data_IF_139384940715
#
_entry.id   IF_139384940715
#
_cell.length_a   1.000
_cell.length_b   1.000
_cell.length_c   1.000
_cell.angle_alpha   90.00
_cell.angle_beta   90.00
_cell.angle_gamma   90.00
#
_symmetry.space_group_name_H-M   'P 1'
#
loop_
_entity.id
_entity.type
_entity.pdbx_description
1 polymer ?
#
# COMPACT_ATOMS: atom_id res chain seq x y z
N UNK A 1 -3.83 -24.05 -23.11
CA UNK A 1 -3.73 -24.13 -21.90
C UNK A 1 -4.11 -22.64 -21.56
N UNK A 2 -4.61 -22.55 -20.29
CA UNK A 2 -5.22 -21.43 -19.47
C UNK A 2 -4.02 -21.15 -18.37
N UNK A 3 -3.42 -19.85 -18.58
CA UNK A 3 -1.89 -19.65 -17.95
C UNK A 3 -3.02 -18.78 -16.17
N UNK A 4 -2.36 -19.95 -15.23
CA UNK A 4 -3.14 -19.56 -13.89
C UNK A 4 -1.47 -18.70 -13.04
N UNK A 5 -2.08 -17.89 -12.28
CA UNK A 5 -1.04 -17.23 -11.37
C UNK A 5 -1.26 -17.65 -10.10
N UNK A 6 -0.39 -17.72 -8.85
CA UNK A 6 -0.82 -18.07 -7.82
C UNK A 6 0.42 -17.10 -7.16
N UNK A 7 -0.86 -15.86 -6.75
CA UNK A 7 0.10 -15.03 -6.07
C UNK A 7 -0.05 -14.46 -4.51
N UNK A 8 1.08 -14.39 -3.84
CA UNK A 8 0.95 -14.40 -2.12
C UNK A 8 1.40 -13.25 -1.71
N UNK A 9 0.51 -13.02 -0.90
CA UNK A 9 0.66 -11.11 -0.35
C UNK A 9 1.52 -11.79 1.71
N UNK A 10 2.29 -11.44 1.33
CA UNK A 10 2.71 -11.13 2.94
C UNK A 10 3.34 -10.12 4.00
N UNK A 11 3.00 -9.95 5.04
CA UNK A 11 3.87 -8.45 5.77
C UNK A 11 2.62 -7.54 5.93
N UNK A 12 3.04 -6.47 6.73
CA UNK A 12 2.61 -5.35 7.41
C UNK A 12 1.24 -4.47 6.09
N UNK A 13 0.97 -3.21 6.68
CA UNK A 13 0.12 -2.65 5.90
C UNK A 13 0.80 -2.24 5.03
N UNK A 14 1.87 -1.45 4.90
CA UNK A 14 2.60 -0.59 4.19
C UNK A 14 3.00 -1.76 2.95
N UNK A 15 3.24 -2.53 3.41
CA UNK A 15 3.66 -3.81 2.56
C UNK A 15 2.53 -4.01 1.15
N UNK A 16 1.26 -4.22 2.11
CA UNK A 16 -0.13 -4.35 0.91
C UNK A 16 -0.07 -2.88 -0.09
N UNK A 17 0.26 -1.58 0.45
CA UNK A 17 0.19 -0.47 -0.57
C UNK A 17 0.94 -0.97 -1.43
N UNK A 18 2.17 -1.40 -1.29
CA UNK A 18 3.53 -1.06 -2.14
C UNK A 18 3.20 -2.73 -3.18
N UNK A 19 2.35 -3.59 -2.41
CA UNK A 19 2.31 -4.49 -3.62
C UNK A 19 0.75 -4.58 -4.16
N UNK A 20 -0.11 -3.45 -4.01
CA UNK A 20 -1.41 -3.65 -5.10
C UNK A 20 -1.21 -3.58 -6.50
N UNK A 21 -0.82 -2.74 -6.90
CA UNK A 21 -0.55 -2.77 -7.95
C UNK A 21 -0.17 -4.14 -9.13
N UNK A 22 0.69 -4.99 -8.28
CA UNK A 22 1.25 -6.43 -8.75
C UNK A 22 -0.23 -7.11 -9.08
N UNK A 23 -1.02 -6.92 -7.95
CA UNK A 23 -2.50 -7.83 -8.66
C UNK A 23 -2.93 -7.48 -10.25
N UNK A 24 -2.97 -6.17 -9.98
CA UNK A 24 -3.23 -5.69 -11.81
C UNK A 24 -2.11 -6.01 -13.02
N UNK A 25 -0.90 -5.80 -12.41
CA UNK A 25 0.18 -6.07 -13.61
C UNK A 25 0.05 -7.57 -13.57
N UNK A 26 -0.38 -8.77 -13.05
CA UNK A 26 -0.35 -10.21 -12.94
C UNK A 26 -1.51 -10.31 -13.83
N UNK A 27 -2.62 -9.20 -13.88
CA UNK A 27 -3.62 -9.61 -14.33
C UNK A 27 -3.38 -9.54 -15.82
N UNK A 28 -2.54 -8.72 -16.62
CA UNK A 28 -2.32 -8.87 -17.66
C UNK A 28 -1.30 -9.85 -18.33
N UNK A 29 -0.71 -10.40 -17.80
CA UNK A 29 0.30 -11.84 -17.83
C UNK A 29 -0.41 -13.49 -17.25
N UNK A 30 -2.00 -13.06 -16.63
CA UNK A 30 -2.53 -15.02 -16.43
C UNK A 30 -3.77 -14.36 -17.11
N UNK A 31 -4.53 -15.36 -17.25
CA UNK A 31 -6.08 -15.74 -17.78
C UNK A 31 -6.86 -15.85 -16.39
N UNK A 32 -6.18 -16.30 -15.40
CA UNK A 32 -6.68 -16.11 -13.93
C UNK A 32 -5.87 -16.04 -12.70
N UNK A 33 -6.14 -15.49 -11.82
CA UNK A 33 -4.94 -15.08 -10.73
C UNK A 33 -5.87 -15.48 -9.31
N UNK A 34 -4.67 -16.33 -8.84
CA UNK A 34 -5.28 -17.07 -7.19
C UNK A 34 -4.53 -16.02 -6.44
N UNK A 35 -5.40 -15.41 -5.50
CA UNK A 35 -4.31 -14.46 -4.21
C UNK A 35 -4.53 -14.58 -3.11
N UNK A 36 -3.59 -14.74 -2.47
CA UNK A 36 -3.79 -15.17 -1.31
C UNK A 36 -3.27 -13.75 0.03
N UNK A 37 -4.71 -13.78 0.59
CA UNK A 37 -4.46 -12.72 1.49
C UNK A 37 -4.70 -12.64 3.07
N UNK A 38 -4.30 -11.53 3.26
CA UNK A 38 -4.67 -11.41 5.04
C UNK A 38 -6.03 -11.12 5.54
N UNK A 39 -6.84 -11.90 6.65
CA UNK A 39 -7.81 -11.91 6.84
C UNK A 39 -8.59 -10.63 7.56
N UNK A 40 -7.58 -10.06 8.46
CA UNK A 40 -7.90 -8.70 8.85
C UNK A 40 -7.95 -7.37 8.05
N UNK A 41 -7.13 -7.55 6.73
CA UNK A 41 -7.55 -6.47 5.35
C UNK A 41 -8.42 -7.22 4.44
N UNK A 42 -9.30 -8.26 5.13
CA UNK A 42 -10.27 -8.53 4.13
C UNK A 42 -11.65 -7.48 3.57
N UNK A 43 -11.89 -6.47 4.19
CA UNK A 43 -12.51 -4.97 3.58
C UNK A 43 -12.09 -4.34 2.73
N UNK A 44 -10.89 -4.15 2.83
CA UNK A 44 -9.39 -3.26 2.32
C UNK A 44 -9.71 -4.45 0.41
N UNK A 45 -9.53 -5.24 0.54
CA UNK A 45 -9.22 -6.39 -0.40
C UNK A 45 -10.69 -6.24 -1.33
N UNK A 46 -11.97 -7.09 -0.57
CA UNK A 46 -13.07 -6.72 -1.04
C UNK A 46 -13.09 -5.79 -1.60
N UNK A 47 -13.32 -4.24 -1.35
CA UNK A 47 -13.36 -3.46 -2.20
C UNK A 47 -12.23 -3.00 -3.43
N UNK A 48 -10.92 -3.15 -2.92
CA UNK A 48 -9.52 -2.97 -4.17
C UNK A 48 -9.99 -3.79 -5.59
N UNK A 49 -10.36 -5.44 -5.52
CA UNK A 49 -10.76 -5.99 -5.90
C UNK A 49 -12.16 -6.39 -6.91
N UNK A 50 -13.43 -5.46 -6.14
CA UNK A 50 -14.38 -5.73 -6.55
C UNK A 50 -15.25 -5.74 -7.91
N UNK A 51 -14.02 -5.12 -8.84
CA UNK A 51 -14.56 -5.04 -10.45
C UNK A 51 -13.30 -6.16 -11.06
N UNK A 52 -12.87 -7.03 -9.99
CA UNK A 52 -11.95 -8.52 -11.06
C UNK A 52 -12.36 -9.34 -10.69
N UNK A 53 -12.49 -9.98 -12.46
CA UNK A 53 -13.49 -11.12 -12.61
C UNK A 53 -12.70 -12.56 -12.61
N UNK A 54 -11.66 -11.99 -12.72
CA UNK A 54 -10.42 -13.37 -13.16
C UNK A 54 -9.71 -13.37 -11.98
N UNK A 55 -10.09 -13.39 -10.78
CA UNK A 55 -9.25 -13.65 -9.19
C UNK A 55 -9.87 -14.72 -8.46
N UNK A 56 -9.37 -15.43 -7.77
CA UNK A 56 -9.60 -16.16 -6.74
C UNK A 56 -9.03 -15.35 -5.47
N UNK A 57 -9.85 -14.99 -4.38
CA UNK A 57 -9.45 -14.56 -3.25
C UNK A 57 -9.40 -15.46 -2.01
N UNK A 58 -7.62 -15.89 -1.67
CA UNK A 58 -8.09 -16.65 -0.10
C UNK A 58 -7.72 -16.49 1.01
N UNK A 59 -8.28 -15.73 1.74
CA UNK A 59 -7.95 -15.08 2.97
C UNK A 59 -7.14 -16.29 4.30
N UNK A 60 -6.18 -16.09 4.24
CA UNK A 60 -5.25 -17.03 5.19
C UNK A 60 -4.24 -16.37 6.39
N UNK A 61 -4.77 -17.06 7.57
CA UNK A 61 -3.76 -16.46 9.04
C UNK A 61 -2.15 -16.06 8.72
N UNK A 62 -1.86 -17.17 7.03
CA UNK A 62 -0.52 -17.52 7.01
C UNK A 62 0.40 -16.43 6.29
N UNK A 63 -0.50 -15.84 5.84
CA UNK A 63 0.15 -14.06 5.37
C UNK A 63 0.38 -12.94 6.57
N UNK A 64 0.36 -13.35 7.79
CA UNK A 64 0.72 -12.93 8.74
C UNK A 64 2.55 -12.60 9.09
N UNK A 65 2.60 -14.12 9.08
CA UNK A 65 4.29 -14.61 9.42
C UNK A 65 4.87 -14.56 7.88
N UNK A 66 6.33 -13.96 8.33
CA UNK A 66 7.21 -14.02 7.65
C UNK A 66 8.28 -15.68 7.24
N UNK A 67 7.36 -16.24 7.97
CA UNK A 67 7.68 -17.78 7.73
C UNK A 67 6.66 -19.03 7.47
N UNK A 68 6.41 -18.87 5.93
CA UNK A 68 5.28 -19.24 5.54
C UNK A 68 6.11 -20.57 5.03
N UNK A 69 5.57 -21.49 5.84
CA UNK A 69 6.18 -23.30 5.25
C UNK A 69 5.98 -23.73 4.19
N UNK A 70 6.86 -24.49 3.72
CA UNK A 70 6.97 -25.27 2.24
C UNK A 70 5.40 -26.13 2.37
N UNK A 71 5.00 -26.41 3.35
CA UNK A 71 3.90 -27.26 3.78
C UNK A 71 2.36 -26.50 3.16
N UNK A 72 2.65 -25.36 3.54
CA UNK A 72 1.49 -24.24 2.88
C UNK A 72 1.10 -24.45 1.86
N UNK A 73 1.94 -24.58 1.08
CA UNK A 73 1.99 -24.68 -0.75
C UNK A 73 2.25 -25.86 -1.48
N UNK A 74 2.28 -27.14 -0.46
CA UNK A 74 1.53 -28.95 -1.01
C UNK A 74 -0.09 -28.29 -0.69
N UNK A 75 -0.84 -27.73 -0.35
CA UNK A 75 -1.91 -27.48 -0.42
C UNK A 75 -2.32 -26.96 -1.69
N UNK A 76 -1.73 -27.24 -2.78
CA UNK A 76 -1.59 -26.23 -3.89
C UNK A 76 -1.46 -26.86 -4.85
N UNK A 77 -1.95 -27.67 -5.73
CA UNK A 77 -1.47 -28.69 -7.08
C UNK A 77 -0.73 -27.64 -8.08
N UNK A 78 0.50 -28.25 -8.01
CA UNK A 78 1.62 -27.40 -8.82
C UNK A 78 1.43 -27.65 -10.20
N UNK A 79 0.09 -28.32 -10.70
CA UNK A 79 0.24 -28.65 -12.04
C UNK A 79 -1.27 -27.43 -12.43
N UNK A 80 -1.71 -26.57 -11.53
CA UNK A 80 -2.62 -26.11 -11.77
C UNK A 80 -2.29 -24.45 -11.82
N UNK A 81 -0.63 -24.00 -11.89
CA UNK A 81 -0.42 -22.92 -11.24
C UNK A 81 1.09 -22.93 -12.57
N UNK A 82 1.07 -21.77 -13.52
CA UNK A 82 1.97 -21.82 -14.47
C UNK A 82 2.89 -20.91 -13.68
N UNK A 83 2.85 -20.47 -12.17
CA UNK A 83 4.10 -19.63 -11.53
C UNK A 83 3.25 -19.87 -10.18
N UNK A 84 3.96 -19.71 -9.19
CA UNK A 84 4.16 -18.74 -7.89
C UNK A 84 4.66 -17.79 -8.32
N UNK A 85 4.08 -16.70 -8.06
CA UNK A 85 4.60 -15.36 -8.15
C UNK A 85 5.29 -15.10 -7.00
N UNK A 86 5.55 -15.26 -5.69
CA UNK A 86 6.49 -14.89 -4.77
C UNK A 86 7.37 -16.40 -4.49
N UNK A 87 7.56 -16.54 -5.73
CA UNK A 87 8.90 -18.11 -5.35
C UNK A 87 8.42 -19.00 -6.42
N UNK A 88 9.32 -19.78 -7.28
CA UNK A 88 9.48 -20.57 -7.71
C UNK A 88 8.72 -21.79 -6.71
N UNK A 89 7.53 -22.67 -6.94
CA UNK A 89 7.60 -24.14 -6.49
C UNK A 89 8.56 -25.15 -6.89
N UNK A 90 9.91 -24.48 -7.13
CA UNK A 90 10.77 -25.52 -6.88
C UNK A 90 11.31 -25.53 -5.36
N UNK A 91 11.59 -26.81 -4.78
CA UNK A 91 11.98 -26.64 -3.13
C UNK A 91 13.06 -25.96 -2.98
N UNK A 92 14.41 -25.95 -4.01
CA UNK A 92 15.40 -25.60 -3.76
C UNK A 92 15.54 -23.94 -3.75
N UNK A 93 14.18 -22.99 -4.10
CA UNK A 93 14.46 -21.75 -4.24
C UNK A 93 13.40 -21.04 -3.40
N UNK A 94 12.98 -21.73 -2.77
CA UNK A 94 12.35 -20.98 -1.50
C UNK A 94 13.01 -20.38 -0.43
N UNK A 95 14.29 -20.70 -0.31
CA UNK A 95 15.51 -20.86 0.54
C UNK A 95 16.05 -19.44 -0.39
N UNK A 96 16.07 -19.47 -1.51
CA UNK A 96 16.73 -18.42 -2.60
C UNK A 96 15.86 -17.41 -2.33
N UNK A 97 14.55 -17.09 -2.22
CA UNK A 97 13.92 -15.68 -2.01
C UNK A 97 14.12 -15.37 -0.52
N UNK A 98 13.57 -16.07 0.16
CA UNK A 98 14.25 -15.70 1.76
C UNK A 98 15.53 -15.18 2.12
N UNK A 99 16.38 -15.56 1.16
CA UNK A 99 18.27 -15.50 0.81
C UNK A 99 18.08 -14.36 -0.09
N UNK A 100 17.47 -13.68 -1.09
CA UNK A 100 17.77 -12.64 -1.89
C UNK A 100 17.34 -11.42 -1.15
N UNK A 101 16.12 -11.29 -0.66
CA UNK A 101 15.55 -10.45 0.39
C UNK A 101 16.02 -10.23 1.39
N UNK A 102 17.01 -11.45 2.18
CA UNK A 102 17.50 -10.98 3.31
C UNK A 102 19.37 -10.71 2.85
N UNK A 103 20.02 -11.56 1.78
CA UNK A 103 20.94 -11.75 1.59
C UNK A 103 21.72 -10.99 0.57
N UNK A 104 21.32 -9.99 -0.23
CA UNK A 104 22.12 -8.96 -1.32
C UNK A 104 22.23 -7.87 0.04
N UNK A 105 23.39 -7.06 -0.52
CA UNK A 105 23.88 -5.96 0.13
C UNK A 105 23.30 -4.73 -0.28
N UNK A 106 22.27 -5.32 -0.55
CA UNK A 106 21.42 -3.64 -0.86
C UNK A 106 21.82 -3.19 0.36
N UNK A 107 22.01 -1.89 0.30
CA UNK A 107 22.16 -1.25 1.71
C UNK A 107 20.95 -0.94 2.28
N UNK A 108 20.56 -1.77 3.67
CA UNK A 108 19.69 -1.32 4.28
C UNK A 108 18.83 -0.07 4.20
N UNK A 109 19.52 0.40 4.10
CA UNK A 109 19.22 2.12 3.49
C UNK A 109 17.84 2.27 2.46
N UNK A 110 17.86 1.72 1.33
CA UNK A 110 17.54 2.16 0.00
C UNK A 110 16.22 1.44 -0.47
N UNK A 111 14.92 1.96 -0.17
CA UNK A 111 14.40 0.94 -1.07
C UNK A 111 13.83 0.24 -1.09
N UNK A 112 12.51 0.15 -0.06
CA UNK A 112 12.09 -0.87 0.42
C UNK A 112 10.96 -1.38 -0.58
N UNK A 113 10.25 -0.26 -0.99
CA UNK A 113 8.83 -0.51 -2.00
C UNK A 113 9.81 -0.78 -3.03
N UNK A 114 10.97 -0.54 -3.85
CA UNK A 114 11.28 -0.90 -4.91
C UNK A 114 11.47 -2.31 -4.59
N UNK A 115 12.33 -3.17 -3.46
CA UNK A 115 12.56 -4.48 -3.86
C UNK A 115 11.32 -5.49 -4.18
N UNK A 116 10.19 -4.70 -3.69
CA UNK A 116 8.58 -5.98 -4.34
C UNK A 116 8.68 -6.36 -5.96
N UNK A 117 9.20 -5.03 -6.60
CA UNK A 117 9.25 -5.65 -7.62
C UNK A 117 10.53 -5.81 -8.66
N UNK A 118 11.74 -5.55 -8.28
CA UNK A 118 12.77 -5.27 -8.68
C UNK A 118 13.11 -7.04 -8.62
N UNK A 119 13.01 -7.62 -7.04
CA UNK A 119 13.30 -8.85 -6.71
C UNK A 119 12.35 -10.21 -7.69
N UNK A 120 11.72 -9.27 -8.52
CA UNK A 120 10.65 -10.30 -9.55
C UNK A 120 11.21 -10.29 -11.39
N UNK A 121 11.82 -8.83 -11.26
CA UNK A 121 12.49 -8.32 -12.39
C UNK A 121 11.32 -7.87 -13.28
N UNK A 122 10.38 -7.04 -12.71
CA UNK A 122 9.46 -6.07 -12.92
C UNK A 122 10.29 -4.79 -12.73
N UNK A 123 9.94 -3.68 -13.09
CA UNK A 123 10.04 -2.06 -13.39
C UNK A 123 9.25 -1.34 -11.79
N UNK A 124 10.06 -1.02 -11.31
CA UNK A 124 9.76 -0.27 -10.24
C UNK A 124 8.21 0.70 -10.25
N UNK A 125 8.11 1.33 -11.42
CA UNK A 125 7.03 2.53 -12.39
C UNK A 125 5.40 1.72 -12.54
N UNK A 126 5.38 0.06 -12.36
CA UNK A 126 4.44 -0.89 -12.34
C UNK A 126 3.71 -0.39 -10.86
N UNK A 127 4.26 0.57 -9.85
CA UNK A 127 3.27 0.27 -8.63
C UNK A 127 2.25 1.68 -9.03
N UNK A 128 3.04 2.45 -9.55
CA UNK A 128 2.00 3.44 -10.22
C UNK A 128 1.79 3.41 -11.24
N UNK A 129 1.91 2.67 -12.12
CA UNK A 129 1.13 2.32 -13.90
C UNK A 129 0.00 1.52 -13.61
N UNK A 130 0.51 0.21 -12.83
CA UNK A 130 -0.82 -0.55 -12.88
C UNK A 130 -1.15 -0.65 -11.17
N UNK A 131 -1.20 0.51 -10.67
CA UNK A 131 -2.06 0.71 -9.75
C UNK A 131 -3.31 1.74 -10.12
N UNK A 132 -4.92 0.35 -10.08
CA UNK A 132 -5.94 0.84 -10.24
C UNK A 132 -7.05 -0.12 -9.51
N UNK A 133 -7.94 0.53 -9.24
CA UNK A 133 -9.36 0.62 -9.07
C UNK A 133 -10.47 1.38 -9.54
N UNK A 134 -11.55 0.62 -8.90
CA UNK A 134 -13.02 1.66 -9.17
C UNK A 134 -13.18 2.16 -7.77
N UNK A 135 -13.42 3.47 -8.14
CA UNK A 135 -14.08 4.16 -7.49
C UNK A 135 -15.40 3.98 -7.21
N UNK A 136 -15.71 3.80 -5.79
CA UNK A 136 -17.68 3.96 -5.87
C UNK A 136 -18.08 5.46 -5.17
N UNK A 137 -18.28 6.08 -5.94
CA UNK A 137 -18.42 7.54 -6.02
C UNK A 137 -19.97 7.72 -4.97
N UNK A 138 -20.65 6.61 -4.76
CA UNK A 138 -21.68 7.17 -3.79
C UNK A 138 -21.73 6.90 -2.39
N UNK A 139 -20.45 5.65 -1.87
CA UNK A 139 -20.30 5.10 -1.02
C UNK A 139 -19.01 6.26 -0.68
N UNK A 140 -18.18 6.85 -1.28
CA UNK A 140 -17.23 8.32 -1.33
C UNK A 140 -18.67 9.54 -0.53
N UNK A 141 -19.30 9.63 -0.99
CA UNK A 141 -20.31 10.73 -1.03
C UNK A 141 -20.92 10.53 0.55
N UNK A 142 -21.64 9.68 0.40
CA UNK A 142 -21.97 8.97 1.78
C UNK A 142 -20.66 9.21 3.13
N UNK A 143 -20.26 8.62 2.94
CA UNK A 143 -18.46 8.70 4.17
C UNK A 143 -18.81 10.20 4.31
N UNK A 144 -18.37 10.93 3.53
CA UNK A 144 -17.79 12.49 3.23
C UNK A 144 -19.00 13.36 4.32
N UNK A 145 -20.68 12.89 3.25
CA UNK A 145 -21.65 13.67 4.25
C UNK A 145 -21.12 13.49 5.49
N UNK A 146 -21.74 11.95 5.98
CA UNK A 146 -21.23 11.45 6.99
C UNK A 146 -20.19 12.01 7.97
N UNK A 147 -18.59 12.60 7.54
CA UNK A 147 -17.86 12.89 8.27
C UNK A 147 -18.30 14.56 8.08
N UNK A 148 -18.70 15.23 7.43
CA UNK A 148 -19.07 16.66 7.59
C UNK A 148 -19.47 16.94 8.07
N UNK A 149 -20.60 16.25 8.47
CA UNK A 149 -22.48 16.42 9.53
C UNK A 149 -21.21 16.24 10.98
N UNK A 150 -20.63 15.49 11.59
CA UNK A 150 -19.70 15.31 12.69
C UNK A 150 -18.74 16.18 12.63
N UNK A 151 -17.63 16.66 11.63
CA UNK A 151 -16.30 17.26 12.24
C UNK A 151 -16.56 18.69 11.31
N UNK A 152 -17.92 19.20 10.60
CA UNK A 152 -17.51 20.33 9.91
C UNK A 152 -16.71 20.73 8.47
N UNK A 153 -16.78 21.19 7.75
CA UNK A 153 -16.47 21.40 6.42
C UNK A 153 -14.85 21.89 6.50
N UNK A 154 -14.38 22.45 7.50
CA UNK A 154 -13.20 23.54 7.74
C UNK A 154 -12.26 21.97 8.87
N UNK A 155 -11.79 21.37 7.89
CA UNK A 155 -10.95 20.18 8.61
C UNK A 155 -9.50 20.37 8.31
N UNK A 156 -8.75 19.05 8.81
CA UNK A 156 -7.32 19.09 8.67
C UNK A 156 -7.15 17.35 9.03
N UNK A 157 -6.63 16.30 7.95
CA UNK A 157 -6.74 15.13 8.55
C UNK A 157 -4.97 15.08 9.32
N UNK A 158 -5.04 13.93 10.19
CA UNK A 158 -3.47 13.28 10.19
C UNK A 158 -3.41 12.09 11.03
N UNK A 159 -2.46 11.07 10.77
CA UNK A 159 -2.44 9.69 11.07
C UNK A 159 -1.17 9.70 11.44
N UNK A 160 -1.16 9.62 12.94
CA UNK A 160 -0.42 9.70 13.90
C UNK A 160 0.19 7.64 13.81
N UNK A 161 1.05 7.13 14.86
CA UNK A 161 1.44 5.98 15.11
C UNK A 161 1.91 5.40 16.69
N UNK A 162 0.32 5.76 17.33
CA UNK A 162 0.52 5.76 18.45
C UNK A 162 1.14 4.41 19.23
N UNK A 163 1.51 3.67 18.60
CA UNK A 163 1.42 1.90 18.54
C UNK A 163 3.88 2.26 18.38
N UNK A 164 3.97 3.15 18.14
CA UNK A 164 5.15 3.22 17.84
C UNK A 164 6.05 4.68 18.33
N UNK A 165 5.46 4.98 19.44
CA UNK A 165 5.13 6.11 20.04
C UNK A 165 5.74 7.62 19.10
N UNK A 166 4.79 7.84 17.98
CA UNK A 166 5.12 8.46 16.90
C UNK A 166 3.91 9.45 17.26
N UNK A 167 3.90 10.65 18.05
CA UNK A 167 3.58 11.57 18.48
C UNK A 167 3.51 12.68 17.26
N UNK A 168 2.68 13.33 16.38
CA UNK A 168 2.87 14.03 15.35
C UNK A 168 2.82 15.52 15.59
N UNK A 169 3.86 16.26 16.54
CA UNK A 169 3.64 17.80 16.47
C UNK A 169 3.81 18.31 15.55
N UNK A 170 2.78 19.31 15.17
CA UNK A 170 2.48 20.53 14.19
C UNK A 170 1.61 21.70 14.83
N UNK A 171 1.71 23.00 14.26
CA UNK A 171 1.18 24.42 14.57
C UNK A 171 -0.37 24.17 13.88
N UNK A 172 -1.48 24.18 14.78
CA UNK A 172 -2.87 23.84 14.53
C UNK A 172 -2.96 25.34 13.77
N UNK A 173 -3.86 25.34 12.11
CA UNK A 173 -4.39 26.29 12.04
C UNK A 173 -5.53 27.01 12.99
N UNK A 174 -5.66 27.85 12.99
CA UNK A 174 -7.29 28.65 13.41
C UNK A 174 -8.60 28.54 12.66
N UNK A 175 -9.65 27.72 13.20
CA UNK A 175 -10.64 27.60 12.74
C UNK A 175 -10.57 26.50 11.75
N UNK A 176 -9.48 25.23 12.39
CA UNK A 176 -9.31 24.41 11.23
C UNK A 176 -10.16 23.03 12.50
N UNK A 177 -10.69 21.66 12.50
CA UNK A 177 -10.74 20.85 13.21
C UNK A 177 -10.06 19.59 12.27
N UNK A 178 -8.77 19.46 13.39
CA UNK A 178 -7.70 18.31 13.75
C UNK A 178 -8.42 16.77 13.51
N UNK A 179 -8.28 15.88 13.06
CA UNK A 179 -8.96 14.46 13.24
C UNK A 179 -8.28 13.76 12.79
N UNK A 180 -8.45 12.88 14.12
CA UNK A 180 -7.18 11.63 13.55
C UNK A 180 -7.90 10.97 13.04
N UNK A 181 -7.31 10.09 12.11
CA UNK A 181 -7.81 9.04 10.71
C UNK A 181 -7.71 7.73 11.16
N UNK A 182 -7.21 7.34 12.67
CA UNK A 182 -7.06 6.45 13.12
C UNK A 182 -8.59 5.80 13.31
N UNK A 183 -8.87 4.48 12.92
CA UNK A 183 -10.34 3.86 13.26
C UNK A 183 -11.51 4.72 12.33
N UNK A 184 -11.12 5.48 11.64
CA UNK A 184 -12.26 5.97 11.37
C UNK A 184 -12.92 4.88 10.18
N UNK A 185 -12.34 4.24 9.33
CA UNK A 185 -12.56 3.41 8.34
C UNK A 185 -11.75 2.13 8.36
N UNK A 186 -12.43 0.82 8.07
CA UNK A 186 -11.46 -0.07 7.70
C UNK A 186 -11.13 -0.18 6.27
N UNK A 187 -11.95 0.99 5.55
CA UNK A 187 -11.45 0.88 4.05
C UNK A 187 -11.17 2.20 3.36
N UNK A 188 -9.85 2.47 3.34
CA UNK A 188 -8.94 3.61 2.98
C UNK A 188 -9.75 4.14 1.61
N UNK A 189 -10.34 3.64 0.60
CA UNK A 189 -10.23 3.95 -0.38
C UNK A 189 -11.83 4.75 -0.16
N UNK A 190 -12.67 4.14 0.53
CA UNK A 190 -13.87 5.19 1.11
C UNK A 190 -13.73 6.64 1.39
N UNK A 191 -12.61 7.04 2.06
CA UNK A 191 -11.43 8.33 2.63
C UNK A 191 -11.53 9.19 1.08
N UNK A 192 -11.37 8.68 -0.13
CA UNK A 192 -10.93 9.71 -0.80
C UNK A 192 -11.64 10.91 -1.44
N UNK A 193 -12.94 10.82 -1.25
CA UNK A 193 -14.05 12.48 -1.22
C UNK A 193 -13.46 13.45 0.05
N UNK A 194 -12.88 12.51 1.28
CA UNK A 194 -12.57 12.95 2.50
C UNK A 194 -11.50 13.69 2.31
N UNK A 195 -10.23 13.17 1.69
CA UNK A 195 -8.67 13.52 1.13
C UNK A 195 -8.56 14.41 0.54
N UNK A 196 -9.37 14.34 -0.46
CA UNK A 196 -9.66 15.67 -1.67
C UNK A 196 -9.98 16.89 -1.10
N UNK A 197 -10.99 16.83 0.16
CA UNK A 197 -11.46 18.15 0.63
C UNK A 197 -10.49 18.51 1.31
N UNK A 198 -9.90 17.86 2.34
CA UNK A 198 -9.19 18.71 3.86
C UNK A 198 -8.13 19.39 3.26
N UNK A 199 -8.50 20.63 4.40
CA UNK A 199 -7.24 21.82 3.87
C UNK A 199 -5.60 21.34 4.10
N UNK A 200 -5.35 20.65 4.82
CA UNK A 200 -3.70 19.87 4.38
C UNK A 200 -3.86 18.33 5.37
N UNK A 201 -3.31 17.69 5.14
CA UNK A 201 -3.28 16.49 5.43
C UNK A 201 -1.74 16.06 6.16
N UNK A 202 -1.91 15.34 7.58
CA UNK A 202 -0.67 14.94 8.58
C UNK A 202 -0.32 13.77 8.39
N UNK A 203 0.79 13.01 7.78
CA UNK A 203 0.92 11.44 7.59
C UNK A 203 2.27 10.99 8.36
N UNK A 204 2.84 9.89 9.21
CA UNK A 204 4.05 9.21 9.60
C UNK A 204 4.23 8.57 8.06
N UNK A 205 4.90 8.25 7.59
CA UNK A 205 5.73 7.59 7.03
C UNK A 205 5.29 6.00 7.07
N UNK A 206 3.78 5.89 6.72
CA UNK A 206 2.93 4.68 7.17
C UNK A 206 1.63 4.00 6.17
N UNK A 207 1.43 3.23 6.38
CA UNK A 207 0.26 3.02 4.81
C UNK A 207 -0.46 3.87 4.51
N UNK A 208 -0.79 4.70 5.11
CA UNK A 208 -1.79 6.24 5.28
C UNK A 208 -1.34 7.11 3.98
N UNK A 209 0.35 7.50 4.83
CA UNK A 209 1.23 8.16 3.82
C UNK A 209 1.61 7.34 2.43
N UNK A 210 2.09 6.38 1.97
CA UNK A 210 1.70 5.37 0.74
C UNK A 210 0.81 5.44 0.60
N UNK A 211 -0.45 5.28 0.31
CA UNK A 211 -1.83 5.20 -0.07
C UNK A 211 -2.49 7.05 -0.97
N UNK A 212 -1.94 7.67 0.17
CA UNK A 212 -2.15 9.40 -0.19
C UNK A 212 -1.19 9.48 -1.77
N UNK A 213 0.42 8.98 -1.26
CA UNK A 213 1.73 8.90 -2.39
C UNK A 213 0.68 8.46 -3.63
N UNK A 214 0.67 6.85 -3.66
CA UNK A 214 0.33 6.35 -5.02
C UNK A 214 -0.87 6.86 -5.51
N UNK A 215 -2.02 7.36 -4.63
CA UNK A 215 -3.49 7.97 -5.00
C UNK A 215 -2.82 9.49 -5.64
N UNK A 216 -1.75 10.06 -5.50
CA UNK A 216 -1.44 11.62 -6.02
C UNK A 216 -0.73 11.40 -7.27
N UNK A 217 0.26 10.21 -7.07
CA UNK A 217 0.99 9.88 -8.34
C UNK A 217 0.22 9.54 -9.71
N UNK A 218 -0.90 8.58 -9.46
CA UNK A 218 -2.00 8.24 -10.12
C UNK A 218 -2.68 8.98 -10.69
N UNK A 219 -3.16 9.90 -10.03
CA UNK A 219 -4.48 10.23 -10.05
C UNK A 219 -4.16 11.88 -10.27
N UNK A 220 -3.69 12.48 -9.39
CA UNK A 220 -3.00 13.51 -9.07
C UNK A 220 -4.49 14.25 -8.31
N UNK A 221 -5.02 13.50 -7.49
CA UNK A 221 -6.07 13.72 -6.30
C UNK A 221 -6.05 14.63 -5.37
N UNK A 222 -4.64 14.78 -5.23
CA UNK A 222 -4.09 15.86 -3.63
C UNK A 222 -3.45 16.55 -4.39
N UNK A 223 -3.11 16.78 -5.59
CA UNK A 223 -2.32 18.23 -5.85
C UNK A 223 -2.70 19.38 -5.12
N UNK A 224 -4.01 19.64 -4.84
CA UNK A 224 -3.79 21.10 -4.14
C UNK A 224 -4.01 20.86 -2.65
N UNK A 225 -3.67 19.96 -1.86
CA UNK A 225 -3.57 19.35 -0.78
C UNK A 225 -2.24 19.89 -0.93
N UNK A 226 -1.62 20.44 0.79
CA UNK A 226 -0.42 20.30 1.47
C UNK A 226 -0.47 19.25 2.11
N UNK A 227 0.75 18.51 1.78
CA UNK A 227 0.61 16.66 2.72
C UNK A 227 2.18 17.06 3.60
N UNK A 228 1.84 16.55 4.83
CA UNK A 228 3.32 16.85 5.83
C UNK A 228 3.42 15.31 6.04
N UNK A 229 4.95 15.26 5.40
CA UNK A 229 5.01 14.06 5.66
C UNK A 229 6.39 13.96 7.10
N UNK A 230 5.94 12.99 7.77
CA UNK A 230 6.61 12.84 9.52
C UNK A 230 7.71 11.25 9.67
N UNK A 231 8.55 11.17 10.37
CA UNK A 231 9.32 9.98 10.39
C UNK A 231 8.17 9.07 11.03
N UNK A 232 8.73 7.92 10.91
CA UNK A 232 7.93 6.85 11.29
C UNK A 232 7.70 6.54 13.05
N UNK A 233 8.68 6.96 13.84
CA UNK A 233 8.84 6.93 15.31
C UNK A 233 9.72 8.46 15.59
N UNK A 234 9.68 8.41 16.93
CA UNK A 234 10.26 9.41 17.90
C UNK A 234 12.36 9.23 17.89
N UNK A 235 12.28 8.36 17.05
CA UNK A 235 13.85 8.23 16.82
C UNK A 235 14.32 8.92 15.46
N UNK A 236 13.14 9.51 14.92
CA UNK A 236 13.69 9.81 13.45
C UNK A 236 14.09 8.37 12.19
N UNK A 237 13.27 7.67 12.43
CA UNK A 237 13.27 6.60 11.73
C UNK A 237 12.30 6.76 10.27
N UNK A 238 12.57 6.75 9.16
CA UNK A 238 11.66 5.89 8.16
C UNK A 238 11.27 5.04 7.47
N UNK A 239 10.49 5.28 7.16
CA UNK A 239 9.74 3.83 6.74
C UNK A 239 9.69 3.61 5.23
N UNK A 240 8.90 3.08 4.30
CA UNK A 240 9.18 2.74 3.01
C UNK A 240 9.28 4.18 2.21
N UNK A 241 8.56 4.64 2.18
CA UNK A 241 7.77 5.54 1.41
C UNK A 241 8.96 7.13 1.01
N UNK A 242 9.60 7.76 1.82
CA UNK A 242 10.50 8.15 2.16
C UNK A 242 11.72 7.89 1.62
N UNK A 243 12.37 6.65 1.40
CA UNK A 243 12.61 5.97 0.23
C UNK A 243 12.53 5.91 -0.90
N UNK A 244 11.52 6.02 -1.14
CA UNK A 244 11.06 5.25 -2.45
C UNK A 244 11.00 6.69 -3.23
N UNK A 245 10.63 8.16 -2.27
CA UNK A 245 10.06 9.51 -2.97
C UNK A 245 11.70 9.81 -3.16
N UNK A 246 12.11 9.29 -2.11
CA UNK A 246 14.24 10.11 -2.53
C UNK A 246 14.69 9.22 -3.31
N UNK A 247 14.48 8.11 -4.08
CA UNK A 247 14.85 7.27 -5.11
C UNK A 247 14.33 8.09 -6.24
N UNK A 248 13.25 8.07 -6.62
CA UNK A 248 12.68 8.97 -7.66
C UNK A 248 12.60 9.81 -8.28
N UNK A 249 13.44 11.05 -7.05
CA UNK A 249 13.31 12.59 -6.83
C UNK A 249 15.22 12.53 -7.95
N UNK A 250 16.00 11.34 -7.79
CA UNK A 250 17.05 11.51 -8.30
C UNK A 250 17.42 10.95 -9.74
N UNK A 251 15.60 10.02 -10.24
CA UNK A 251 15.52 9.75 -11.54
C UNK A 251 14.86 10.51 -12.19
N UNK A 252 13.82 11.21 -11.75
CA UNK A 252 13.26 12.49 -12.46
C UNK A 252 12.66 12.91 -11.18
N UNK A 253 12.90 14.58 -10.84
CA UNK A 253 11.82 14.89 -10.30
C UNK A 253 10.33 14.95 -10.50
N UNK A 254 9.79 13.84 -9.68
CA UNK A 254 8.01 13.82 -9.69
C UNK A 254 8.16 15.06 -8.43
N UNK A 255 7.24 16.15 -9.42
CA UNK A 255 6.87 17.24 -8.66
C UNK A 255 5.89 17.23 -7.69
N UNK A 256 5.87 16.35 -6.11
CA UNK A 256 5.39 16.80 -5.62
C UNK A 256 5.47 18.46 -4.63
N UNK A 257 5.06 19.02 -5.58
CA UNK A 257 5.11 20.44 -4.82
C UNK A 257 4.14 20.42 -3.85
N UNK A 258 3.38 19.56 -3.30
CA UNK A 258 2.61 19.58 -2.28
C UNK A 258 2.88 19.02 -1.30
N UNK A 259 4.14 17.96 -1.55
CA UNK A 259 4.61 17.55 -0.46
C UNK A 259 6.09 18.01 0.45
N UNK A 260 5.55 18.22 2.22
CA UNK A 260 6.99 18.48 2.56
C UNK A 260 7.13 17.67 3.60
N UNK A 261 8.27 17.61 3.64
CA UNK A 261 8.89 16.39 4.27
C UNK A 261 9.82 17.23 6.07
N UNK A 262 9.30 16.48 6.80
CA UNK A 262 8.73 17.51 8.13
C UNK A 262 10.42 16.47 8.55
N UNK A 263 11.26 16.89 9.34
CA UNK A 263 12.32 16.35 10.17
C UNK A 263 12.44 16.24 11.66
#
# INVERSE_FOLDING_TARGET
MEKRGLLFYQQGWTDIANQLALINYYLTKYNHLTVILRPDAREFYEYYLRDKKNITKIYNSIAHTSDVHSSFYEQFDKNEYDYLLHGKLDNNRYDTYKYRFMSEPIPFKEHFGKRFYTCYDIDFETKINYFEFMRDIDLENRIYDEFVNKYGFEYALYHDNEKNDSDISFDKLDNITYINVNGITDNIFSMIKVLINAKEIHVVDSFWASFCYIVDAKYSLLKNINIYLYPFNKLGRWGGLIKDISYKNKLEPIQLNNWKIIQ
#
